data_IF_567770542999
#
_entry.id   IF_567770542999
#
_cell.length_a   1.000
_cell.length_b   1.000
_cell.length_c   1.000
_cell.angle_alpha   90.00
_cell.angle_beta   90.00
_cell.angle_gamma   90.00
#
_symmetry.space_group_name_H-M   'P 1'
#
loop_
_entity.id
_entity.type
_entity.pdbx_description
1 polymer ?
#
# COMPACT_ATOMS: atom_id res chain seq x y z
N UNK A 1 -7.77 -40.45 1.97
CA UNK A 1 -6.57 -39.93 2.27
C UNK A 1 -7.47 -38.95 2.66
N UNK A 2 -7.32 -38.95 4.22
CA UNK A 2 -7.97 -36.94 5.04
C UNK A 2 -6.94 -36.53 4.76
N UNK A 3 -7.04 -35.05 4.71
CA UNK A 3 -5.69 -33.96 4.57
C UNK A 3 -6.09 -33.22 5.71
N UNK A 4 -5.07 -33.50 6.94
CA UNK A 4 -4.67 -32.83 8.01
C UNK A 4 -4.89 -31.64 8.14
N UNK A 5 -5.37 -30.33 8.16
CA UNK A 5 -5.16 -28.81 8.06
C UNK A 5 -3.90 -28.59 8.83
N UNK A 6 -3.08 -27.84 8.00
CA UNK A 6 -2.03 -27.76 8.51
C UNK A 6 -2.32 -26.53 10.15
N UNK A 7 -1.62 -27.25 11.20
CA UNK A 7 -1.91 -26.48 12.62
C UNK A 7 -1.10 -25.16 12.15
N UNK A 8 -1.95 -24.01 12.15
CA UNK A 8 -1.13 -22.44 12.30
C UNK A 8 -1.35 -22.32 13.81
N UNK A 9 0.06 -21.91 14.49
CA UNK A 9 0.10 -21.48 15.56
C UNK A 9 1.37 -20.14 15.42
N UNK A 10 0.29 -18.58 15.55
CA UNK A 10 0.76 -17.68 16.30
C UNK A 10 0.67 -16.76 17.53
N UNK A 11 1.54 -16.07 17.72
CA UNK A 11 1.42 -15.44 18.68
C UNK A 11 0.40 -14.10 18.81
N UNK A 12 -0.19 -13.45 17.32
CA UNK A 12 -0.85 -12.71 17.28
C UNK A 12 -2.40 -13.27 17.58
N UNK A 13 -2.96 -11.92 18.03
CA UNK A 13 -4.79 -12.45 18.15
C UNK A 13 -5.51 -12.50 16.81
N UNK A 14 -5.61 -13.83 16.84
CA UNK A 14 -6.84 -13.81 15.12
C UNK A 14 -8.39 -14.31 15.51
N UNK A 15 -8.77 -14.45 16.54
CA UNK A 15 -9.88 -14.77 17.04
C UNK A 15 -10.88 -14.32 16.13
N UNK A 16 -11.93 -14.95 16.57
CA UNK A 16 -13.41 -14.64 15.88
C UNK A 16 -13.64 -13.50 16.43
N UNK A 17 -13.51 -13.36 18.20
CA UNK A 17 -14.00 -11.68 18.55
C UNK A 17 -13.22 -10.60 18.07
N UNK A 18 -11.78 -10.35 17.68
CA UNK A 18 -11.20 -9.14 17.25
C UNK A 18 -11.48 -9.25 15.91
N UNK A 19 -11.57 -10.27 14.88
CA UNK A 19 -12.24 -10.29 13.64
C UNK A 19 -13.39 -9.36 13.42
N UNK A 20 -14.48 -9.60 14.47
CA UNK A 20 -16.02 -8.75 14.75
C UNK A 20 -15.56 -7.31 14.57
N UNK A 21 -14.64 -6.99 15.13
CA UNK A 21 -14.39 -5.64 15.07
C UNK A 21 -14.26 -4.89 14.02
N UNK A 22 -13.69 -5.87 12.59
CA UNK A 22 -13.51 -5.13 11.15
C UNK A 22 -14.86 -5.07 10.76
N UNK A 23 -15.65 -4.31 11.01
CA UNK A 23 -17.00 -4.02 10.05
C UNK A 23 -17.02 -3.49 8.75
N UNK A 24 -16.36 -2.57 8.11
CA UNK A 24 -16.03 -1.96 7.21
C UNK A 24 -16.53 -0.78 7.04
N UNK A 25 -16.80 -0.14 8.05
CA UNK A 25 -16.73 1.47 8.37
C UNK A 25 -15.57 1.78 9.12
N UNK A 26 -15.53 3.24 8.52
CA UNK A 26 -14.61 4.14 9.03
C UNK A 26 -13.95 4.19 10.50
N UNK A 27 -15.02 3.42 11.03
CA UNK A 27 -14.47 3.93 12.96
C UNK A 27 -13.77 2.36 12.84
N UNK A 28 -14.21 1.16 12.23
CA UNK A 28 -13.25 -0.08 12.12
C UNK A 28 -11.81 0.21 11.98
N UNK A 29 -11.56 1.02 10.95
CA UNK A 29 -10.21 1.12 10.25
C UNK A 29 -8.73 1.25 10.86
N UNK A 30 -8.70 2.01 12.09
CA UNK A 30 -7.46 1.91 12.98
C UNK A 30 -7.25 0.22 13.52
N UNK A 31 -8.55 -0.37 14.03
CA UNK A 31 -8.18 -2.23 14.27
C UNK A 31 -8.13 -3.07 12.61
N UNK A 32 -8.79 -3.20 11.83
CA UNK A 32 -8.34 -3.40 10.41
C UNK A 32 -6.85 -3.18 9.92
N UNK A 33 -6.00 -2.09 10.36
CA UNK A 33 -4.86 -1.36 9.80
C UNK A 33 -3.68 -1.89 10.91
N UNK A 34 -4.07 -2.38 12.23
CA UNK A 34 -3.52 -3.66 12.95
C UNK A 34 -3.13 -4.90 12.76
N UNK A 35 -5.06 -5.07 12.62
CA UNK A 35 -4.73 -6.80 12.27
C UNK A 35 -4.47 -6.75 10.75
N UNK A 36 -3.96 -6.07 9.57
CA UNK A 36 -3.41 -6.21 8.65
C UNK A 36 -2.42 -6.11 8.94
N UNK A 37 -1.44 -5.51 9.45
CA UNK A 37 -0.21 -5.23 10.28
C UNK A 37 -0.04 -6.78 10.87
N UNK A 38 -0.60 -7.45 11.66
CA UNK A 38 -0.50 -8.67 12.18
C UNK A 38 -0.19 -9.65 11.06
N UNK A 39 -1.04 -9.71 10.75
CA UNK A 39 -1.33 -10.70 8.96
C UNK A 39 0.38 -10.53 8.41
N UNK A 40 0.61 -9.16 8.26
CA UNK A 40 2.14 -9.25 7.56
C UNK A 40 3.14 -9.64 7.86
N UNK A 41 3.15 -9.06 9.48
CA UNK A 41 4.28 -9.80 10.15
C UNK A 41 4.51 -11.36 10.35
N UNK A 42 3.32 -12.25 10.18
CA UNK A 42 3.23 -13.52 9.99
C UNK A 42 3.72 -14.03 8.76
N UNK A 43 3.64 -13.24 7.79
CA UNK A 43 3.54 -13.51 6.39
C UNK A 43 5.28 -13.49 6.23
N UNK A 44 6.09 -15.09 6.12
CA UNK A 44 7.46 -14.90 6.15
C UNK A 44 7.83 -14.98 4.37
N UNK A 45 6.45 -14.27 3.76
CA UNK A 45 6.79 -14.35 2.07
C UNK A 45 6.88 -12.78 1.47
N UNK A 46 8.00 -12.63 0.57
CA UNK A 46 7.93 -11.17 0.13
C UNK A 46 6.57 -11.13 -0.94
N UNK A 47 5.36 -10.27 -0.52
CA UNK A 47 4.27 -10.07 -1.25
C UNK A 47 4.35 -8.52 -2.10
N UNK A 48 4.57 -8.76 -3.12
CA UNK A 48 3.56 -7.88 -3.93
C UNK A 48 2.21 -6.89 -3.82
N UNK A 49 2.45 -6.02 -3.34
CA UNK A 49 0.60 -4.93 -3.00
C UNK A 49 1.02 -3.93 -3.91
N UNK A 50 -0.35 -3.95 -4.43
CA UNK A 50 -0.38 -3.00 -5.75
C UNK A 50 -1.47 -2.44 -5.17
N UNK A 51 -1.62 -1.00 -5.09
CA UNK A 51 -3.06 -0.06 -4.42
C UNK A 51 -2.94 1.09 -5.63
N UNK A 52 -4.17 0.47 -6.27
CA UNK A 52 -4.32 1.49 -7.53
C UNK A 52 -5.58 2.36 -6.91
N UNK A 53 -5.56 3.85 -7.83
CA UNK A 53 -6.72 4.71 -7.49
C UNK A 53 -7.00 5.16 -6.09
N UNK A 54 -5.50 5.97 -4.97
CA UNK A 54 -5.54 6.56 -4.34
C UNK A 54 -6.26 7.67 -4.10
N UNK A 55 -5.63 8.48 -5.32
CA UNK A 55 -7.05 9.48 -5.75
C UNK A 55 -8.15 9.53 -5.38
N UNK A 56 -9.43 8.41 -5.61
CA UNK A 56 -10.77 8.09 -5.60
C UNK A 56 -10.51 8.76 -3.87
N UNK A 57 -10.01 8.19 -2.97
CA UNK A 57 -10.31 8.28 -1.64
C UNK A 57 -9.19 9.48 -1.24
N UNK A 58 -8.60 10.46 -1.67
CA UNK A 58 -7.87 11.37 -1.07
C UNK A 58 -8.19 12.83 -1.06
N UNK A 59 -9.35 12.82 0.04
CA UNK A 59 -9.97 14.09 0.32
C UNK A 59 -9.78 14.34 2.14
N UNK A 60 -10.43 15.52 2.72
CA UNK A 60 -9.16 15.90 3.92
C UNK A 60 -9.52 15.20 5.20
N UNK A 61 -11.06 14.60 5.04
CA UNK A 61 -11.62 13.57 5.88
C UNK A 61 -10.41 12.06 6.07
N UNK A 62 -10.28 11.48 4.90
CA UNK A 62 -9.43 10.03 5.07
C UNK A 62 -7.93 10.68 5.00
N UNK A 63 -7.35 11.54 4.73
CA UNK A 63 -5.87 11.74 4.63
C UNK A 63 -4.99 11.28 5.27
N UNK A 64 -5.73 11.19 7.16
CA UNK A 64 -4.94 10.69 8.11
C UNK A 64 -4.63 9.51 8.23
N UNK A 65 -6.20 8.35 7.55
CA UNK A 65 -6.50 7.32 7.86
C UNK A 65 -5.32 6.53 6.46
N UNK A 66 -5.19 7.14 5.19
CA UNK A 66 -4.49 6.87 4.05
C UNK A 66 -2.93 6.60 4.40
N UNK A 67 -2.73 7.75 5.40
CA UNK A 67 -0.86 7.91 5.88
C UNK A 67 -1.16 7.14 6.59
N UNK A 68 -1.90 6.87 7.47
CA UNK A 68 -1.69 5.49 8.55
C UNK A 68 -1.97 3.89 7.85
N UNK A 69 -2.31 3.57 6.73
CA UNK A 69 -2.78 2.65 5.87
C UNK A 69 -1.05 2.52 5.14
N UNK A 70 -0.69 3.50 4.34
CA UNK A 70 0.35 3.76 3.70
C UNK A 70 1.66 3.30 4.73
N UNK A 71 1.96 4.07 6.07
CA UNK A 71 2.60 3.65 6.84
C UNK A 71 2.70 2.19 7.19
N UNK A 72 1.60 1.54 7.48
CA UNK A 72 1.37 0.08 8.27
C UNK A 72 2.16 -0.82 6.79
N UNK A 73 1.26 -0.54 5.62
CA UNK A 73 1.67 -1.36 4.51
C UNK A 73 3.46 -0.78 3.91
N UNK A 74 3.88 0.15 4.55
CA UNK A 74 5.50 -0.08 4.49
C UNK A 74 6.06 -0.16 5.47
N UNK A 75 5.66 -0.81 6.60
CA UNK A 75 6.64 -1.66 7.51
C UNK A 75 6.84 -2.75 7.23
N UNK A 76 5.89 -3.38 6.44
CA UNK A 76 5.67 -4.92 6.36
C UNK A 76 6.96 -5.14 5.51
N UNK A 77 7.59 -6.86 5.14
CA UNK A 77 8.25 -7.20 4.49
C UNK A 77 7.82 -7.14 3.05
N UNK A 78 6.69 -5.98 2.79
CA UNK A 78 6.15 -5.83 1.16
C UNK A 78 6.79 -5.20 0.17
N UNK A 79 6.34 -5.73 -1.37
CA UNK A 79 6.76 -4.86 -1.99
C UNK A 79 6.06 -3.88 -2.95
N UNK A 80 5.45 -2.23 -2.63
CA UNK A 80 4.68 -1.99 -2.83
C UNK A 80 4.97 -0.57 -4.12
N UNK A 81 3.49 -0.73 -4.66
CA UNK A 81 3.23 0.11 -5.91
C UNK A 81 1.95 0.47 -6.02
N UNK A 82 1.87 1.86 -5.54
CA UNK A 82 1.11 2.70 -5.60
C UNK A 82 0.44 3.53 -7.11
N UNK A 83 -0.49 3.35 -7.53
CA UNK A 83 -0.55 4.22 -8.97
C UNK A 83 -2.05 5.11 -8.14
N UNK A 84 -1.67 5.65 -8.70
CA UNK A 84 -2.81 7.47 -8.68
C UNK A 84 -2.90 8.32 -9.62
N UNK A 85 -3.83 8.76 -9.77
CA UNK A 85 -3.66 10.49 -10.69
C UNK A 85 -3.65 11.17 -9.54
N UNK A 86 -3.19 12.47 -10.80
CA UNK A 86 -3.16 13.97 -9.77
C UNK A 86 -2.09 14.10 -8.61
N UNK A 87 -2.54 15.01 -7.58
CA UNK A 87 -1.32 14.99 -6.50
C UNK A 87 -1.62 13.78 -5.38
N UNK A 88 -1.89 12.94 -4.93
CA UNK A 88 -2.27 12.20 -4.16
C UNK A 88 -2.07 12.48 -2.76
N UNK A 89 -2.42 13.34 -2.21
CA UNK A 89 -1.40 14.25 -0.93
C UNK A 89 -0.85 13.29 0.22
N UNK A 90 -1.73 11.88 0.77
CA UNK A 90 -1.02 11.32 1.65
C UNK A 90 -0.23 10.55 1.15
N UNK A 91 0.43 10.57 -0.45
CA UNK A 91 1.44 9.65 -1.05
C UNK A 91 2.72 10.89 -0.82
N UNK A 92 2.51 12.72 -1.27
CA UNK A 92 2.99 13.25 -1.25
C UNK A 92 3.82 13.02 0.24
N UNK A 93 3.01 13.27 1.15
CA UNK A 93 3.81 13.27 2.12
C UNK A 93 4.88 11.90 2.69
N UNK A 94 4.82 10.64 2.58
CA UNK A 94 4.77 9.87 2.98
C UNK A 94 6.15 9.08 1.89
N UNK A 95 5.79 9.48 0.74
CA UNK A 95 6.99 8.71 -0.64
C UNK A 95 7.79 9.97 -0.81
N UNK A 96 9.07 9.33 -0.95
CA UNK A 96 10.18 10.47 -1.25
C UNK A 96 9.93 11.08 -2.66
N UNK A 97 10.98 11.66 -3.34
CA UNK A 97 10.82 12.32 -4.65
C UNK A 97 11.59 10.96 -5.57
N UNK A 98 12.30 10.20 -4.92
CA UNK A 98 13.38 9.39 -5.45
C UNK A 98 12.10 7.95 -5.99
N UNK A 99 11.32 7.69 -5.04
CA UNK A 99 10.29 6.72 -4.79
C UNK A 99 8.94 7.15 -6.01
N UNK A 100 9.08 8.18 -6.63
CA UNK A 100 7.88 9.12 -7.28
C UNK A 100 8.26 8.68 -8.64
N UNK A 101 7.38 8.31 -9.75
CA UNK A 101 7.18 8.48 -11.00
C UNK A 101 6.43 9.03 -11.69
N UNK A 102 6.25 10.16 -12.49
CA UNK A 102 5.36 10.47 -12.79
C UNK A 102 5.36 10.31 -14.28
N UNK A 103 4.01 10.00 -14.91
CA UNK A 103 4.09 9.93 -16.19
C UNK A 103 3.03 10.79 -16.74
N UNK A 104 3.18 11.61 -17.36
CA UNK A 104 2.83 12.61 -18.55
C UNK A 104 1.73 12.36 -19.84
N UNK A 105 2.58 11.24 -20.20
CA UNK A 105 1.26 10.72 -21.62
C UNK A 105 1.86 9.25 -22.15
N UNK A 106 0.86 8.19 -21.36
CA UNK A 106 0.82 6.99 -22.43
C UNK A 106 0.31 7.15 -23.74
N UNK A 107 1.29 6.53 -24.75
CA UNK A 107 0.82 6.61 -25.97
C UNK A 107 0.22 5.11 -26.37
N UNK A 108 -0.95 4.75 -26.04
CA UNK A 108 -1.01 3.60 -26.12
C UNK A 108 -1.30 2.47 -27.48
N UNK A 109 -0.50 3.17 -28.71
CA UNK A 109 -0.20 2.73 -29.95
C UNK A 109 1.02 2.48 -29.95
N UNK A 110 2.35 2.93 -29.06
CA UNK A 110 3.85 2.82 -29.00
C UNK A 110 4.24 2.54 -27.92
N UNK A 111 5.71 1.74 -27.84
CA UNK A 111 6.59 1.45 -26.76
C UNK A 111 6.51 2.36 -25.67
N UNK A 112 6.49 3.97 -25.87
CA UNK A 112 7.46 4.63 -25.45
C UNK A 112 6.51 5.82 -24.37
N UNK A 113 7.03 5.36 -23.31
CA UNK A 113 6.44 5.94 -21.98
C UNK A 113 7.13 7.24 -21.64
N UNK A 114 6.49 8.42 -21.96
CA UNK A 114 7.59 9.88 -21.71
C UNK A 114 7.28 10.17 -20.22
N UNK A 115 8.25 10.31 -19.40
CA UNK A 115 8.57 9.97 -17.95
C UNK A 115 8.39 11.87 -18.06
N UNK A 116 8.35 12.58 -16.70
CA UNK A 116 8.50 13.86 -16.24
C UNK A 116 10.21 14.04 -16.39
N UNK A 117 10.30 15.34 -17.02
CA UNK A 117 11.63 15.61 -16.58
C UNK A 117 11.92 16.17 -15.46
N UNK A 118 11.57 16.31 -14.65
CA UNK A 118 12.06 16.68 -13.16
C UNK A 118 12.23 14.86 -12.95
N UNK A 119 11.80 13.72 -13.18
CA UNK A 119 11.98 12.11 -12.87
C UNK A 119 13.12 11.60 -13.34
N UNK A 120 13.84 12.20 -14.76
CA UNK A 120 14.30 11.72 -15.66
C UNK A 120 16.14 12.33 -15.09
N UNK A 121 15.95 13.43 -14.49
CA UNK A 121 16.96 14.15 -13.61
C UNK A 121 17.22 13.71 -12.30
N UNK A 122 16.28 13.04 -11.61
CA UNK A 122 16.93 12.38 -10.63
C UNK A 122 17.32 10.99 -10.79
N UNK A 123 17.08 10.54 -11.77
CA UNK A 123 17.88 9.36 -11.91
C UNK A 123 18.96 9.42 -13.11
N UNK A 124 19.34 10.24 -13.57
CA UNK A 124 20.67 10.34 -13.70
C UNK A 124 22.18 11.16 -12.76
N UNK A 125 21.31 11.09 -11.51
CA UNK A 125 22.12 11.26 -10.38
C UNK A 125 22.14 10.14 -9.79
N UNK A 126 22.38 9.06 -9.74
CA UNK A 126 22.67 7.65 -9.38
C UNK A 126 24.22 7.36 -9.62
N UNK A 127 24.67 7.04 -8.45
CA UNK A 127 25.93 6.53 -8.48
C UNK A 127 26.40 5.09 -8.91
#
# INVERSE_FOLDING_TARGET
>A
MELLLPQFETSHDLSEARLSLVDGTLDSLPETLRLLGDVLEILDMQLLCIVDGLHWLDDRSTNTILIEMVKTLRKSKTKLLFTTTGRSSCLQREVSRMEKLTIESLNPRGSDVKLSEKTLALQDRMP
#
